data_IF_804417820038
#
_entry.id   IF_804417820038
#
_cell.length_a   1.000
_cell.length_b   1.000
_cell.length_c   1.000
_cell.angle_alpha   90.00
_cell.angle_beta   90.00
_cell.angle_gamma   90.00
#
_symmetry.space_group_name_H-M   'P 1'
#
loop_
_entity.id
_entity.type
_entity.pdbx_description
1 polymer ?
#
# COMPACT_ATOMS: atom_id res chain seq x y z
N UNK A 1 -12.69 -11.98 25.69
CA UNK A 1 -12.49 -11.71 24.45
C UNK A 1 -12.42 -13.08 23.61
N UNK A 2 -13.23 -13.29 21.93
CA UNK A 2 -13.63 -14.08 21.38
C UNK A 2 -12.40 -14.20 20.47
N UNK A 3 -11.21 -15.08 20.42
CA UNK A 3 -10.59 -15.55 19.70
C UNK A 3 -11.32 -16.10 18.10
N UNK A 4 -11.12 -15.13 17.11
CA UNK A 4 -11.54 -15.68 16.13
C UNK A 4 -11.15 -17.00 15.67
N UNK A 5 -11.74 -17.84 14.90
CA UNK A 5 -11.59 -19.33 14.17
C UNK A 5 -10.51 -19.21 13.22
N UNK A 6 -9.96 -17.79 12.99
CA UNK A 6 -9.21 -17.89 11.75
C UNK A 6 -7.79 -17.18 12.06
N UNK A 7 -6.62 -17.62 12.83
CA UNK A 7 -5.72 -17.56 13.40
C UNK A 7 -4.99 -16.37 12.24
N UNK A 8 -4.81 -16.66 10.92
CA UNK A 8 -4.40 -16.26 10.01
C UNK A 8 -4.72 -14.68 9.84
N UNK A 9 -5.77 -14.39 10.39
CA UNK A 9 -5.99 -12.93 10.12
C UNK A 9 -4.90 -12.15 11.14
N UNK A 10 -4.73 -12.36 12.23
CA UNK A 10 -3.60 -12.06 12.52
C UNK A 10 -1.92 -11.73 11.95
N UNK A 11 -1.63 -12.41 11.00
CA UNK A 11 -0.28 -12.90 10.28
C UNK A 11 -0.84 -11.38 9.47
N UNK A 12 -1.71 -11.13 8.88
CA UNK A 12 -1.84 -9.83 8.09
C UNK A 12 -1.36 -8.92 8.58
N UNK A 13 -1.37 -7.45 8.04
CA UNK A 13 -1.38 -6.14 8.74
C UNK A 13 -2.72 -5.80 8.83
N UNK A 14 -3.00 -4.81 9.66
CA UNK A 14 -4.62 -4.52 9.90
C UNK A 14 -5.04 -3.42 8.80
N UNK A 15 -3.98 -2.73 8.07
CA UNK A 15 -4.23 -2.02 6.88
C UNK A 15 -4.84 -2.86 6.41
N UNK A 16 -4.33 -4.08 5.60
CA UNK A 16 -4.76 -4.82 4.93
C UNK A 16 -5.92 -5.03 4.39
N UNK A 17 -7.22 -5.28 5.86
CA UNK A 17 -8.74 -5.19 5.33
C UNK A 17 -8.95 -4.21 5.43
N UNK A 18 -8.78 -2.92 6.23
CA UNK A 18 -9.50 -1.22 6.11
C UNK A 18 -9.08 -1.29 4.80
N UNK A 19 -8.13 -1.48 3.76
CA UNK A 19 -7.77 -0.56 2.80
C UNK A 19 -8.72 -1.39 1.88
N UNK A 20 -9.19 -2.99 1.63
CA UNK A 20 -10.10 -3.56 1.06
C UNK A 20 -11.57 -3.07 1.32
N UNK A 21 -11.75 -2.22 2.54
CA UNK A 21 -13.22 -2.08 2.52
C UNK A 21 -12.98 -0.31 2.13
N UNK A 22 -11.96 -0.14 2.04
CA UNK A 22 -11.98 1.57 1.39
C UNK A 22 -12.09 1.86 0.06
N UNK A 23 -11.47 0.61 -0.45
CA UNK A 23 -11.53 0.55 -1.99
C UNK A 23 -12.70 0.08 -2.92
N UNK A 24 -13.20 -0.65 -1.67
CA UNK A 24 -14.73 -1.23 -2.03
C UNK A 24 -15.88 -0.05 -2.19
N UNK A 25 -15.85 1.02 -0.79
CA UNK A 25 -16.64 1.98 -0.75
C UNK A 25 -15.76 2.93 -2.15
N UNK A 26 -14.66 3.39 -2.59
CA UNK A 26 -14.58 4.00 -3.33
C UNK A 26 -14.97 4.39 -5.07
N UNK A 27 -15.09 2.25 -4.92
CA UNK A 27 -15.15 2.12 -6.06
C UNK A 27 -17.05 2.11 -6.59
N UNK A 28 -17.60 1.91 -5.74
CA UNK A 28 -18.98 1.98 -5.46
C UNK A 28 -19.34 3.68 -5.51
N UNK A 29 -18.64 4.40 -5.03
CA UNK A 29 -18.95 5.84 -5.70
C UNK A 29 -18.23 6.10 -6.78
N UNK A 30 -17.55 5.48 -7.69
CA UNK A 30 -17.59 5.92 -8.86
C UNK A 30 -18.67 5.08 -9.88
N UNK A 31 -19.02 4.05 -9.80
CA UNK A 31 -20.27 3.47 -9.79
C UNK A 31 -21.34 4.16 -10.08
N UNK A 32 -21.59 4.70 -8.86
CA UNK A 32 -23.28 5.78 -8.68
C UNK A 32 -22.69 6.95 -9.67
N UNK A 33 -21.75 7.70 -9.65
CA UNK A 33 -21.01 8.79 -10.52
C UNK A 33 -21.41 8.92 -11.67
N UNK A 34 -21.31 7.19 -12.13
CA UNK A 34 -21.19 7.06 -13.60
C UNK A 34 -19.80 7.04 -14.48
N UNK A 35 -18.79 7.04 -13.96
CA UNK A 35 -17.69 7.43 -14.18
C UNK A 35 -16.85 5.98 -14.72
N UNK A 36 -17.15 5.18 -13.78
CA UNK A 36 -17.13 3.27 -14.06
C UNK A 36 -18.39 2.12 -13.45
N UNK A 37 -18.20 1.07 -14.49
CA UNK A 37 -19.20 0.19 -13.83
C UNK A 37 -19.45 -0.62 -12.68
N UNK A 38 -19.76 -1.50 -12.13
CA UNK A 38 -20.11 -1.72 -11.28
C UNK A 38 -18.41 -2.51 -10.78
N UNK A 39 -18.05 -2.33 -9.53
CA UNK A 39 -17.11 -3.19 -8.86
C UNK A 39 -16.82 -4.47 -9.23
N UNK A 40 -15.33 -5.43 -9.75
CA UNK A 40 -15.84 -6.62 -9.37
C UNK A 40 -14.52 -7.09 -8.47
N UNK A 41 -14.80 -7.94 -7.47
CA UNK A 41 -13.48 -8.84 -6.91
C UNK A 41 -12.47 -9.05 -7.50
N UNK A 42 -11.37 -8.76 -6.65
CA UNK A 42 -9.75 -9.23 -7.46
C UNK A 42 -9.75 -10.75 -7.32
N UNK A 43 -8.84 -11.22 -7.83
CA UNK A 43 -9.12 -12.56 -8.38
C UNK A 43 -7.32 -12.38 -7.87
N UNK A 44 -6.70 -13.53 -7.54
CA UNK A 44 -5.14 -13.92 -6.94
C UNK A 44 -4.87 -14.36 -8.80
N UNK A 45 -3.54 -13.44 -9.15
CA UNK A 45 -2.60 -13.70 -9.88
C UNK A 45 -3.62 -12.74 -11.07
N UNK A 46 -4.20 -11.92 -10.74
CA UNK A 46 -4.88 -11.04 -11.41
C UNK A 46 -4.69 -9.35 -11.02
N UNK A 47 -3.39 -8.76 -11.18
CA UNK A 47 -3.59 -7.25 -10.75
C UNK A 47 -3.23 -6.87 -9.46
N UNK A 48 -2.38 -7.88 -8.71
CA UNK A 48 -2.48 -8.59 -7.62
C UNK A 48 -1.63 -7.10 -6.81
N UNK A 49 -2.17 -6.11 -6.54
CA UNK A 49 -1.33 -4.99 -5.16
C UNK A 49 -1.71 -5.30 -3.88
N UNK A 50 -1.30 -4.49 -3.32
CA UNK A 50 -1.33 -4.14 -1.84
C UNK A 50 -0.60 -2.83 -1.43
N UNK A 51 -1.61 -2.28 -0.89
CA UNK A 51 -1.04 -0.70 -0.30
C UNK A 51 -0.42 -1.13 1.34
N UNK A 52 1.01 -0.78 1.58
CA UNK A 52 1.77 -0.51 2.90
C UNK A 52 1.23 0.79 2.74
N UNK A 53 0.56 1.13 3.37
CA UNK A 53 0.03 2.38 4.22
C UNK A 53 0.74 2.47 5.80
N UNK A 54 2.07 2.95 6.02
CA UNK A 54 2.50 3.09 6.75
C UNK A 54 2.80 4.87 7.26
N UNK A 55 1.96 5.36 8.13
CA UNK A 55 2.19 6.28 8.35
C UNK A 55 3.43 6.65 9.23
N UNK A 56 4.13 7.40 8.54
CA UNK A 56 5.64 7.53 9.15
C UNK A 56 5.41 8.01 10.52
N UNK A 57 4.77 8.50 11.39
CA UNK A 57 4.14 7.85 12.72
C UNK A 57 3.57 6.94 13.54
N UNK A 58 2.90 5.72 12.42
CA UNK A 58 2.23 4.59 13.32
C UNK A 58 3.29 3.71 14.04
N UNK A 59 3.22 2.90 14.84
CA UNK A 59 3.84 2.53 15.80
C UNK A 59 4.80 1.36 15.35
N UNK A 60 4.31 0.45 14.25
CA UNK A 60 4.25 -0.18 12.76
C UNK A 60 5.73 -0.62 12.23
N UNK A 61 6.66 0.38 12.49
CA UNK A 61 7.64 0.99 11.45
C UNK A 61 8.01 2.14 10.61
N UNK A 62 8.78 2.72 10.63
CA UNK A 62 9.02 3.65 9.62
C UNK A 62 9.42 3.28 8.26
N UNK A 63 8.87 3.34 6.97
CA UNK A 63 9.41 3.52 5.63
C UNK A 63 10.72 4.08 5.76
N UNK A 64 11.86 3.58 5.35
CA UNK A 64 12.56 4.00 4.84
C UNK A 64 13.46 4.24 3.83
N UNK A 65 13.65 5.05 3.07
CA UNK A 65 14.06 5.13 1.47
C UNK A 65 15.55 5.23 1.87
N UNK A 66 16.57 4.24 1.21
CA UNK A 66 17.65 4.48 0.88
C UNK A 66 18.11 4.70 -0.75
N UNK A 67 19.46 4.53 -1.15
CA UNK A 67 19.47 4.82 -3.14
C UNK A 67 19.28 3.83 -4.01
N UNK A 68 19.59 2.34 -3.27
CA UNK A 68 18.74 0.93 -4.05
C UNK A 68 18.30 -0.09 -2.98
N UNK A 69 17.66 0.83 -1.88
CA UNK A 69 16.71 -0.40 -1.01
C UNK A 69 15.82 1.03 -0.23
N UNK A 70 14.55 -0.46 0.21
CA UNK A 70 13.79 0.36 0.66
C UNK A 70 13.24 -0.52 1.73
N UNK A 71 13.43 -0.02 2.95
CA UNK A 71 12.28 -0.63 4.31
C UNK A 71 11.47 -0.50 4.21
N UNK A 72 10.52 -1.69 4.43
CA UNK A 72 8.87 -1.77 4.57
C UNK A 72 8.87 -2.57 5.64
N UNK A 73 7.66 -1.42 6.55
CA UNK A 73 7.24 -2.25 7.66
C UNK A 73 6.96 -4.11 7.65
N UNK A 74 6.81 -4.82 8.74
CA UNK A 74 7.02 -6.20 8.58
C UNK A 74 7.88 -6.87 7.97
N UNK A 75 8.22 -6.23 6.55
CA UNK A 75 9.03 -7.30 5.44
C UNK A 75 10.32 -6.65 6.05
N UNK A 76 10.79 -5.76 6.70
CA UNK A 76 12.32 -5.18 6.13
C UNK A 76 12.90 -4.63 5.40
N UNK A 77 13.86 -5.01 4.74
CA UNK A 77 14.75 -4.57 3.47
C UNK A 77 14.46 -5.09 2.57
N UNK A 78 14.37 -4.33 1.06
CA UNK A 78 14.02 -5.02 0.16
C UNK A 78 15.12 -3.97 -0.88
N UNK A 79 15.92 -4.87 -1.83
CA UNK A 79 16.48 -4.38 -3.04
C UNK A 79 16.13 -3.15 -3.96
N UNK A 80 15.84 -2.31 -4.42
CA UNK A 80 15.50 -1.99 -5.65
C UNK A 80 16.20 -2.02 -6.88
N UNK A 81 15.90 -2.29 -8.24
CA UNK A 81 16.50 -1.92 -9.56
C UNK A 81 16.70 -0.42 -9.87
N UNK A 82 15.96 0.80 -8.97
CA UNK A 82 15.96 2.04 -9.86
C UNK A 82 16.55 2.40 -8.30
N UNK A 83 17.16 3.84 -8.71
CA UNK A 83 17.53 4.66 -7.69
C UNK A 83 16.32 5.36 -7.21
N UNK A 84 16.08 5.31 -5.69
CA UNK A 84 15.27 5.67 -4.98
C UNK A 84 15.52 7.36 -4.59
N UNK A 85 14.75 8.43 -4.59
CA UNK A 85 14.78 9.72 -4.33
C UNK A 85 15.58 9.55 -2.97
N UNK A 86 16.14 10.51 -2.57
CA UNK A 86 16.94 10.80 -0.88
C UNK A 86 16.12 11.96 -0.35
N UNK A 87 16.00 11.47 0.53
CA UNK A 87 15.66 12.50 1.88
C UNK A 87 14.28 12.91 1.69
N UNK A 88 13.29 11.48 0.66
CA UNK A 88 11.52 11.97 0.92
C UNK A 88 10.84 10.92 1.87
N UNK A 89 10.49 11.51 2.41
CA UNK A 89 9.83 10.88 3.47
C UNK A 89 7.95 10.06 2.79
N UNK A 90 7.73 9.20 2.39
CA UNK A 90 6.53 8.68 1.67
C UNK A 90 5.51 9.26 2.34
N UNK A 91 4.29 9.36 2.21
CA UNK A 91 2.93 9.37 3.12
C UNK A 91 2.69 8.16 2.62
N UNK A 92 2.64 7.32 1.79
CA UNK A 92 1.77 5.73 1.57
C UNK A 92 3.01 5.12 0.23
N UNK A 93 3.17 3.90 0.71
CA UNK A 93 3.82 2.96 -0.53
C UNK A 93 2.70 1.97 -0.93
N UNK A 94 2.66 1.76 -2.33
CA UNK A 94 2.23 0.58 -2.85
C UNK A 94 2.61 -0.21 -3.49
N UNK A 95 2.42 -1.89 -3.22
CA UNK A 95 3.03 -2.52 -4.27
C UNK A 95 2.53 -3.74 -4.78
N UNK A 96 2.66 -3.75 -6.32
CA UNK A 96 1.88 -4.41 -7.49
C UNK A 96 2.58 -4.98 -7.74
N UNK A 97 2.28 -6.24 -8.33
CA UNK A 97 2.39 -7.47 -8.85
C UNK A 97 2.14 -7.10 -10.36
N UNK A 98 2.70 -7.23 -11.10
CA UNK A 98 2.70 -7.34 -12.71
C UNK A 98 3.54 -7.59 -13.34
N UNK A 99 3.04 -8.95 -14.56
CA UNK A 99 4.11 -9.60 -15.60
C UNK A 99 5.11 -10.19 -14.97
N UNK A 100 4.52 -11.02 -13.78
CA UNK A 100 5.59 -11.59 -12.80
C UNK A 100 6.68 -10.53 -11.74
N UNK A 101 6.89 -8.72 -12.10
CA UNK A 101 7.78 -7.87 -11.38
C UNK A 101 6.83 -7.45 -10.40
N UNK A 102 7.47 -6.92 -9.81
CA UNK A 102 7.57 -6.03 -8.44
C UNK A 102 7.71 -4.86 -8.74
N UNK A 103 6.99 -4.36 -8.54
CA UNK A 103 6.54 -2.39 -8.67
C UNK A 103 6.44 -1.81 -7.25
N UNK A 104 7.31 -0.36 -6.66
CA UNK A 104 6.85 0.29 -5.78
C UNK A 104 6.31 0.99 -6.20
N UNK A 105 5.28 1.89 -5.65
CA UNK A 105 4.86 3.27 -6.24
C UNK A 105 4.78 4.38 -4.74
N UNK A 106 5.47 5.38 -4.80
CA UNK A 106 5.55 5.91 -3.73
C UNK A 106 3.91 7.38 -3.71
N UNK A 107 3.40 7.34 -2.57
CA UNK A 107 2.84 8.63 -2.70
C UNK A 107 3.23 10.08 -2.04
N UNK A 108 3.66 11.02 -2.51
CA UNK A 108 4.48 11.79 -1.31
C UNK A 108 3.40 13.36 -0.72
N UNK A 109 3.47 13.75 -0.13
CA UNK A 109 3.24 14.95 0.39
C UNK A 109 4.15 15.87 0.00
N UNK A 110 3.52 16.68 -0.51
CA UNK A 110 4.72 18.02 -1.34
C UNK A 110 4.29 19.08 -0.45
N UNK A 111 4.85 19.98 0.48
CA UNK A 111 5.05 20.52 1.55
C UNK A 111 5.21 22.21 0.12
N UNK A 112 3.88 22.51 -0.89
CA UNK A 112 4.49 23.38 -1.20
C UNK A 112 4.89 24.85 -0.37
N UNK A 113 6.31 25.28 -0.26
CA UNK A 113 6.82 25.99 0.08
C UNK A 113 6.44 27.61 -0.73
N UNK A 114 5.60 28.15 -0.75
CA UNK A 114 5.22 29.28 -1.31
C UNK A 114 6.54 30.36 -0.63
N UNK A 115 7.23 30.35 -1.63
CA UNK A 115 8.08 31.86 -1.26
C UNK A 115 7.53 33.08 -1.75
#
# INVERSE_FOLDING_TARGET
MVRPKNSWYYEVSKTAPQYALRYLSNAWKRCFSKVSGQPKFKKKGKDDSFPAECYANTLDGSISVGVFHIKLPRIGWIKTYEILPDNVTPKSVTITKKADRWFVSFALRNRISNY
#
